data_IF_875445892032
#
_entry.id   IF_875445892032
#
_cell.length_a   1.000
_cell.length_b   1.000
_cell.length_c   1.000
_cell.angle_alpha   90.00
_cell.angle_beta   90.00
_cell.angle_gamma   90.00
#
_symmetry.space_group_name_H-M   'P 1'
#
loop_
_entity.id
_entity.type
_entity.pdbx_description
1 polymer ?
#
# COMPACT_ATOMS: atom_id res chain seq x y z
N UNK A 1 -4.03 -14.58 31.18
CA UNK A 1 -3.20 -13.64 30.80
C UNK A 1 -2.68 -13.15 29.08
N UNK A 2 -3.43 -14.46 28.30
CA UNK A 2 -2.94 -14.90 26.89
C UNK A 2 -3.52 -13.50 25.47
N UNK A 3 -4.82 -13.64 25.81
CA UNK A 3 -5.98 -13.30 25.18
C UNK A 3 -5.80 -11.62 24.71
N UNK A 4 -5.86 -11.30 25.77
CA UNK A 4 -5.55 -9.73 25.57
C UNK A 4 -4.07 -9.12 24.27
N UNK A 5 -3.64 -10.08 24.42
CA UNK A 5 -2.33 -10.22 23.97
C UNK A 5 -2.59 -10.27 22.33
N UNK A 6 -2.81 -11.04 22.64
CA UNK A 6 -3.90 -12.02 21.05
C UNK A 6 -5.24 -11.03 20.33
N UNK A 7 -5.40 -10.01 20.98
CA UNK A 7 -6.45 -8.86 20.91
C UNK A 7 -6.01 -7.59 20.35
N UNK A 8 -5.09 -7.59 20.76
CA UNK A 8 -3.91 -6.22 20.41
C UNK A 8 -3.28 -6.62 19.22
N UNK A 9 -3.10 -7.44 18.82
CA UNK A 9 -2.67 -8.10 17.48
C UNK A 9 -3.88 -8.39 16.19
N UNK A 10 -4.71 -8.72 16.77
CA UNK A 10 -5.85 -8.83 16.02
C UNK A 10 -6.60 -7.76 15.54
N UNK A 11 -6.24 -6.25 16.21
CA UNK A 11 -6.86 -4.88 15.59
C UNK A 11 -5.97 -4.76 14.58
N UNK A 12 -6.02 -4.39 13.59
CA UNK A 12 -5.78 -3.60 12.58
C UNK A 12 -5.04 -2.45 12.82
N UNK A 13 -3.91 -2.05 12.64
CA UNK A 13 -3.21 -0.82 12.82
C UNK A 13 -3.77 0.01 11.55
N UNK A 14 -4.89 0.65 11.63
CA UNK A 14 -5.36 1.12 10.53
C UNK A 14 -4.34 2.17 9.47
N UNK A 15 -3.70 3.21 10.53
CA UNK A 15 -3.18 4.25 10.18
C UNK A 15 -1.35 3.44 9.88
N UNK A 16 -1.10 2.53 10.67
CA UNK A 16 0.03 1.66 9.69
C UNK A 16 -0.10 1.23 8.14
N UNK A 17 -1.15 0.66 8.22
CA UNK A 17 -1.67 0.24 7.06
C UNK A 17 -1.49 1.18 5.50
N UNK A 18 -2.39 2.75 6.36
CA UNK A 18 -2.72 3.65 5.49
C UNK A 18 -1.49 4.63 4.58
N UNK A 19 -0.23 4.21 5.94
CA UNK A 19 1.26 4.66 5.50
C UNK A 19 1.76 3.98 4.77
N UNK A 20 1.74 2.54 5.00
CA UNK A 20 1.93 1.59 4.12
C UNK A 20 1.31 1.68 2.44
N UNK A 21 0.35 2.04 2.34
CA UNK A 21 0.16 2.32 1.34
C UNK A 21 0.09 3.21 0.05
N UNK A 22 0.10 4.01 1.25
CA UNK A 22 1.01 5.77 0.90
C UNK A 22 2.26 5.51 0.71
N UNK A 23 3.18 4.94 1.04
CA UNK A 23 4.66 4.93 0.51
C UNK A 23 4.60 4.12 -0.12
N UNK A 24 3.72 2.88 -0.92
CA UNK A 24 3.51 1.95 -2.06
C UNK A 24 3.09 2.89 -3.43
N UNK A 25 2.09 3.89 -2.43
CA UNK A 25 1.53 4.90 -4.24
C UNK A 25 2.99 5.52 -4.22
N UNK A 26 3.68 6.38 -3.55
CA UNK A 26 4.70 7.31 -3.35
C UNK A 26 5.52 6.41 -4.32
N UNK A 27 5.87 5.80 -4.28
CA UNK A 27 7.50 4.56 -4.55
C UNK A 27 6.84 4.44 -6.27
N UNK A 28 5.54 4.01 -6.77
CA UNK A 28 5.06 3.97 -8.09
C UNK A 28 4.87 5.35 -8.56
N UNK A 29 4.49 6.40 -8.13
CA UNK A 29 4.51 7.32 -8.28
C UNK A 29 5.87 8.06 -9.22
N UNK A 30 6.82 8.00 -8.04
CA UNK A 30 8.71 8.59 -8.19
C UNK A 30 8.74 7.48 -9.31
N UNK A 31 8.80 6.50 -9.69
CA UNK A 31 9.27 5.15 -10.58
C UNK A 31 8.75 5.85 -11.65
N UNK A 32 7.00 6.42 -11.96
CA UNK A 32 6.62 6.71 -12.97
C UNK A 32 7.10 8.15 -13.76
N UNK A 33 7.58 8.45 -12.77
CA UNK A 33 8.40 10.10 -12.64
C UNK A 33 9.69 10.12 -13.42
N UNK A 34 10.53 9.24 -13.40
CA UNK A 34 11.40 9.19 -13.58
C UNK A 34 12.17 9.82 -14.71
N UNK A 35 13.18 10.68 -14.71
CA UNK A 35 13.90 11.38 -15.70
C UNK A 35 13.88 11.22 -17.06
N UNK A 36 14.26 10.22 -17.32
CA UNK A 36 14.78 9.58 -18.66
C UNK A 36 13.59 8.43 -18.54
N UNK A 37 12.84 8.16 -19.72
CA UNK A 37 12.41 7.32 -20.51
C UNK A 37 12.75 6.23 -20.10
N UNK A 38 13.49 5.59 -20.07
CA UNK A 38 14.06 4.55 -19.90
C UNK A 38 14.49 3.84 -18.64
N UNK A 39 14.43 4.87 -17.85
CA UNK A 39 14.02 4.25 -16.19
C UNK A 39 12.70 4.42 -15.58
N UNK A 40 11.90 4.91 -16.13
CA UNK A 40 10.52 4.84 -15.79
C UNK A 40 9.69 3.08 -15.33
N UNK A 41 9.25 2.89 -14.48
CA UNK A 41 8.34 1.66 -14.31
C UNK A 41 7.40 1.53 -15.97
N UNK A 42 7.30 0.17 -16.23
CA UNK A 42 6.49 -0.18 -17.38
C UNK A 42 5.24 -0.32 -16.80
N UNK A 43 4.29 0.42 -17.97
CA UNK A 43 3.16 0.69 -17.52
C UNK A 43 2.31 -0.70 -16.90
N UNK A 44 2.67 -1.70 -17.11
CA UNK A 44 2.02 -2.87 -16.66
C UNK A 44 2.86 -3.13 -15.42
N UNK A 45 3.75 -2.41 -15.02
CA UNK A 45 3.96 -2.57 -13.65
C UNK A 45 3.50 -1.99 -12.75
N UNK A 46 3.29 -0.76 -12.92
CA UNK A 46 2.39 0.04 -12.64
C UNK A 46 0.76 0.08 -12.29
N UNK A 47 0.58 -0.37 -13.29
CA UNK A 47 -1.10 -1.20 -12.87
C UNK A 47 -1.15 -2.18 -11.85
N UNK A 48 -0.17 -2.95 -11.71
CA UNK A 48 -0.28 -4.17 -10.91
C UNK A 48 0.12 -3.57 -9.56
N UNK A 49 1.06 -2.98 -9.11
CA UNK A 49 1.60 -2.22 -8.15
C UNK A 49 -0.02 -1.41 -7.63
N UNK A 50 -0.18 -0.41 -8.38
CA UNK A 50 -1.66 0.16 -7.51
C UNK A 50 -2.98 -0.41 -7.66
N UNK A 51 -2.97 -1.50 -8.45
CA UNK A 51 -4.48 -2.67 -7.77
C UNK A 51 -4.00 -2.84 -6.22
N UNK A 52 -2.79 -3.98 -6.51
CA UNK A 52 -2.27 -3.89 -5.08
C UNK A 52 -1.97 -3.18 -4.25
N UNK A 53 -1.66 -1.91 -3.94
CA UNK A 53 -1.93 -0.60 -2.76
C UNK A 53 -3.53 -0.56 -2.77
N UNK A 54 -3.93 -0.64 -3.73
CA UNK A 54 -5.76 -0.59 -3.70
C UNK A 54 -6.68 -1.32 -3.02
N UNK A 55 -6.08 -2.64 -3.10
CA UNK A 55 -6.66 -4.00 -2.63
C UNK A 55 -6.75 -3.83 -1.13
N UNK A 56 -4.94 -3.39 -0.58
CA UNK A 56 -4.78 -3.33 0.92
C UNK A 56 -5.75 -1.98 1.30
N UNK A 57 -5.80 -0.61 0.43
CA UNK A 57 -6.69 -0.15 1.50
C UNK A 57 -8.30 -0.29 1.50
N UNK A 58 -8.76 -0.90 0.52
CA UNK A 58 -10.26 -1.63 0.57
C UNK A 58 -10.11 -2.80 1.78
N UNK A 59 -9.06 -3.47 2.10
CA UNK A 59 -9.60 -4.52 3.19
C UNK A 59 -9.14 -4.11 4.33
N UNK A 60 -8.54 -2.92 4.63
CA UNK A 60 -8.34 -2.00 5.41
C UNK A 60 -10.06 -1.09 6.50
N UNK A 61 -10.67 -1.45 4.81
CA UNK A 61 -12.07 -0.83 5.43
C UNK A 61 -12.58 0.81 5.33
N UNK A 62 -11.34 1.58 5.13
CA UNK A 62 -11.51 2.96 4.53
C UNK A 62 -12.79 3.21 3.20
N UNK A 63 -12.93 2.21 2.75
CA UNK A 63 -13.86 2.91 1.81
C UNK A 63 -14.99 2.04 1.74
N UNK A 64 -15.68 1.74 2.89
CA UNK A 64 -16.80 1.48 3.39
C UNK A 64 -17.94 2.14 4.08
#
# INVERSE_FOLDING_TARGET
MGEIRQRLRSRPNMEGEIWECLVSFTKTGVACSAEAPSDRMGIKDAIIELHATKARLVQTGIYR
#
